data_IF_133119491676
#
_entry.id   IF_133119491676
#
_cell.length_a   1.000
_cell.length_b   1.000
_cell.length_c   1.000
_cell.angle_alpha   90.00
_cell.angle_beta   90.00
_cell.angle_gamma   90.00
#
_symmetry.space_group_name_H-M   'P 1'
#
loop_
_entity.id
_entity.type
_entity.pdbx_description
1 polymer ?
#
# COMPACT_ATOMS: atom_id res chain seq x y z
N UNK A 1 4.20 1.83 0.58
CA UNK A 1 4.79 2.96 0.78
C UNK A 1 4.68 3.78 -0.61
N UNK A 2 4.92 3.47 -1.99
CA UNK A 2 4.32 4.28 -3.05
C UNK A 2 4.36 3.06 -3.91
N UNK A 3 3.34 2.90 -5.02
CA UNK A 3 3.07 2.52 -6.40
C UNK A 3 3.72 1.49 -6.56
N UNK A 4 3.20 -0.01 -6.88
CA UNK A 4 4.07 -0.80 -7.46
C UNK A 4 3.71 -1.34 -9.25
N UNK A 5 4.70 -1.24 -9.99
CA UNK A 5 4.60 -0.90 -11.77
C UNK A 5 3.76 -1.35 -12.33
N UNK A 6 3.13 -2.59 -11.70
CA UNK A 6 1.78 -3.59 -12.04
C UNK A 6 0.14 -3.71 -11.03
N UNK A 7 0.83 -2.33 -10.08
CA UNK A 7 -0.66 -2.52 -9.42
C UNK A 7 -1.20 -0.93 -9.64
N UNK A 8 -0.92 -0.69 -8.31
CA UNK A 8 -1.54 0.89 -8.01
C UNK A 8 -1.15 2.22 -9.44
N UNK A 9 0.18 1.99 -9.93
CA UNK A 9 0.15 2.74 -11.12
C UNK A 9 -0.43 1.94 -12.16
N UNK A 10 -0.93 1.32 -12.69
CA UNK A 10 -2.05 0.55 -13.29
C UNK A 10 -3.54 1.05 -13.13
N UNK A 11 -3.69 1.05 -12.11
CA UNK A 11 -5.72 1.01 -11.52
C UNK A 11 -6.08 1.98 -10.40
N UNK A 12 -4.69 2.94 -10.19
CA UNK A 12 -4.92 3.83 -8.40
C UNK A 12 -5.43 3.42 -7.29
N UNK A 13 -5.40 2.22 -7.26
CA UNK A 13 -5.87 1.56 -6.14
C UNK A 13 -4.75 1.46 -5.30
N UNK A 14 -4.11 1.57 -3.93
CA UNK A 14 -3.21 0.80 -3.45
C UNK A 14 -2.83 -0.67 -3.19
N UNK A 15 -1.87 -1.17 -3.24
CA UNK A 15 -1.93 -2.40 -3.21
C UNK A 15 -2.57 -3.15 -4.51
N UNK A 16 -2.95 -2.32 -5.29
CA UNK A 16 -3.93 -3.03 -6.45
C UNK A 16 -3.58 -3.96 -7.21
N UNK A 17 -3.29 -5.29 -7.11
CA UNK A 17 -3.80 -6.01 -7.48
C UNK A 17 -4.78 -6.08 -8.64
N UNK A 18 -4.89 -6.27 -10.45
CA UNK A 18 -6.02 -6.10 -11.35
C UNK A 18 -7.03 -7.05 -10.72
N UNK A 19 -6.39 -8.16 -10.90
CA UNK A 19 -7.65 -9.38 -10.47
C UNK A 19 -8.38 -8.83 -9.27
N UNK A 20 -7.97 -8.48 -8.25
CA UNK A 20 -8.22 -8.22 -7.02
C UNK A 20 -9.17 -7.06 -6.82
N UNK A 21 -8.31 -5.92 -7.31
CA UNK A 21 -9.34 -4.50 -8.00
C UNK A 21 -10.60 -4.93 -8.37
N UNK A 22 -10.61 -5.14 -9.67
CA UNK A 22 -11.89 -5.81 -10.39
C UNK A 22 -13.19 -6.91 -9.48
N UNK A 23 -12.13 -7.57 -9.19
CA UNK A 23 -13.02 -9.24 -9.18
C UNK A 23 -13.63 -9.23 -7.23
N UNK A 24 -12.96 -8.47 -6.48
CA UNK A 24 -13.47 -8.32 -4.93
C UNK A 24 -13.87 -7.07 -4.50
N UNK A 25 -12.80 -6.23 -4.99
CA UNK A 25 -13.24 -4.85 -4.66
C UNK A 25 -13.99 -4.04 -5.52
N UNK A 26 -14.26 -4.92 -6.85
CA UNK A 26 -15.45 -4.43 -7.15
C UNK A 26 -15.19 -2.80 -8.37
N UNK A 27 -14.18 -2.41 -8.17
CA UNK A 27 -13.53 -0.89 -8.76
C UNK A 27 -13.61 -0.94 -9.99
N UNK A 28 -14.58 -0.10 -11.31
CA UNK A 28 -14.19 0.00 -12.78
C UNK A 28 -14.33 1.26 -12.74
N UNK A 29 -13.59 1.31 -14.10
CA UNK A 29 -13.49 2.70 -14.75
C UNK A 29 -12.27 2.72 -16.09
N UNK A 30 -12.08 3.74 -16.16
CA UNK A 30 -11.19 3.77 -17.57
C UNK A 30 -9.43 4.95 -16.47
N UNK A 31 -8.99 4.21 -17.55
CA UNK A 31 -7.33 4.72 -16.88
C UNK A 31 -6.65 5.49 -17.75
N UNK A 32 -6.04 6.50 -17.66
CA UNK A 32 -5.64 7.59 -19.24
C UNK A 32 -3.74 6.99 -18.90
N UNK A 33 -3.42 7.49 -19.88
CA UNK A 33 -2.20 7.48 -19.95
C UNK A 33 -1.04 8.58 -19.57
N UNK A 34 0.36 8.14 -18.60
CA UNK A 34 0.84 9.21 -18.12
C UNK A 34 1.37 10.15 -19.52
N UNK A 35 1.95 11.28 -19.76
CA UNK A 35 2.34 12.02 -20.33
C UNK A 35 3.74 11.54 -21.19
N UNK A 36 4.71 10.52 -20.49
CA UNK A 36 5.19 10.31 -21.10
C UNK A 36 5.77 8.69 -20.48
N UNK A 37 5.32 7.24 -21.64
CA UNK A 37 5.69 5.94 -21.04
C UNK A 37 7.35 5.69 -21.12
N UNK A 38 7.31 4.95 -20.36
CA UNK A 38 8.74 3.71 -20.72
C UNK A 38 8.31 2.81 -21.51
N UNK A 39 8.68 2.03 -22.69
CA UNK A 39 8.49 1.01 -23.53
C UNK A 39 7.97 0.12 -22.34
N UNK A 40 8.94 -0.53 -21.51
CA UNK A 40 8.66 -1.52 -20.32
C UNK A 40 8.12 -1.05 -19.40
N UNK A 41 6.73 -0.44 -18.98
CA UNK A 41 5.86 0.02 -18.19
C UNK A 41 5.28 0.97 -18.78
N UNK A 42 4.29 0.16 -19.63
CA UNK A 42 3.07 0.90 -20.30
C UNK A 42 2.37 0.91 -19.13
N UNK A 43 1.18 1.83 -18.95
CA UNK A 43 0.13 1.42 -18.00
C UNK A 43 -1.27 0.90 -19.39
N UNK A 44 -1.43 0.20 -18.95
CA UNK A 44 -2.59 -0.93 -19.40
C UNK A 44 -4.38 -0.73 -18.65
N UNK A 45 -4.25 0.17 -17.49
CA UNK A 45 -5.39 0.52 -16.77
C UNK A 45 -5.46 -1.24 -15.70
N UNK A 46 -7.12 -1.70 -15.79
CA UNK A 46 -7.91 -2.29 -15.67
C UNK A 46 -7.44 -3.99 -16.46
N UNK A 47 -7.06 -3.42 -17.55
CA UNK A 47 -6.57 -4.54 -18.49
C UNK A 47 -4.97 -4.97 -18.51
N UNK A 48 -4.11 -4.55 -17.33
CA UNK A 48 -2.97 -5.11 -17.50
C UNK A 48 -2.92 -6.34 -16.29
N UNK A 49 -2.56 -7.27 -17.27
CA UNK A 49 -2.27 -9.04 -17.13
C UNK A 49 -1.15 -9.29 -16.24
N UNK A 50 -0.27 -8.26 -15.76
CA UNK A 50 0.67 -8.77 -14.85
C UNK A 50 0.19 -8.61 -13.55
N UNK A 51 0.21 -9.75 -12.55
CA UNK A 51 0.11 -9.33 -11.42
C UNK A 51 1.04 -8.58 -10.46
N UNK A 52 0.49 -8.14 -9.34
CA UNK A 52 1.42 -7.75 -8.60
C UNK A 52 1.74 -8.33 -7.46
N UNK A 53 2.44 -9.07 -7.02
CA UNK A 53 2.69 -9.85 -5.94
C UNK A 53 2.37 -9.79 -4.52
N UNK A 54 2.90 -8.01 -4.33
CA UNK A 54 2.65 -7.95 -3.10
C UNK A 54 1.09 -7.44 -2.72
N UNK A 55 0.78 -6.54 -3.67
CA UNK A 55 -1.14 -6.61 -3.56
C UNK A 55 -1.93 -7.58 -3.73
N UNK A 56 -1.79 -8.93 -3.97
CA UNK A 56 -2.06 -10.14 -4.28
C UNK A 56 -2.06 -10.77 -3.34
N UNK A 57 -1.16 -11.18 -2.12
CA UNK A 57 -1.08 -11.15 -1.05
C UNK A 57 -1.68 -10.30 -0.18
N UNK A 58 -2.05 -9.20 -0.60
CA UNK A 58 -2.66 -8.20 1.09
C UNK A 58 -4.00 -8.26 0.57
N UNK A 59 -4.66 -8.26 -1.00
CA UNK A 59 -5.73 -8.50 -0.08
C UNK A 59 -6.21 -9.36 -1.04
N UNK A 60 -5.76 -10.82 -0.90
CA UNK A 60 -6.23 -12.52 -0.85
C UNK A 60 -6.48 -12.11 0.54
N UNK A 61 -5.06 -12.07 1.50
CA UNK A 61 -5.16 -11.48 3.11
C UNK A 61 -6.60 -11.34 3.49
N UNK A 62 -7.08 -10.16 3.25
CA UNK A 62 -8.10 -9.40 3.39
C UNK A 62 -9.68 -10.18 2.77
N UNK A 63 -9.69 -10.54 1.83
CA UNK A 63 -10.93 -11.21 1.26
C UNK A 63 -10.71 -12.42 1.75
N UNK A 64 -9.40 -13.42 2.41
CA UNK A 64 -9.79 -14.52 3.00
C UNK A 64 -10.23 -13.96 4.53
N UNK A 65 -9.92 -13.00 5.46
CA UNK A 65 -10.77 -12.67 6.97
C UNK A 65 -11.74 -11.93 6.71
N UNK A 66 -11.75 -10.94 5.82
CA UNK A 66 -13.07 -10.08 5.80
C UNK A 66 -14.12 -10.72 5.03
N UNK A 67 -13.98 -11.74 4.20
CA UNK A 67 -14.91 -12.30 2.89
C UNK A 67 -15.50 -11.33 1.94
N UNK A 68 -15.54 -9.85 2.30
CA UNK A 68 -16.13 -8.64 1.48
C UNK A 68 -15.52 -8.12 2.24
N UNK A 69 -15.16 -6.59 1.21
CA UNK A 69 -14.83 -5.52 0.94
C UNK A 69 -15.23 -4.78 2.37
N UNK A 70 -17.04 -4.49 2.15
CA UNK A 70 -17.65 -3.85 3.29
C UNK A 70 -16.93 -4.38 4.65
N UNK A 71 -16.79 -5.39 4.68
CA UNK A 71 -16.18 -5.46 6.34
C UNK A 71 -14.95 -5.43 6.71
N UNK A 72 -14.17 -5.27 5.61
CA UNK A 72 -12.76 -4.73 5.93
C UNK A 72 -12.66 -3.36 6.17
N UNK A 73 -13.52 -2.29 4.91
CA UNK A 73 -13.27 -0.87 5.08
C UNK A 73 -14.33 -0.51 5.96
N UNK A 74 -15.03 -1.28 6.56
CA UNK A 74 -16.02 -0.57 8.45
C UNK A 74 -14.91 -0.29 8.64
N UNK A 75 -14.03 -0.16 9.22
CA UNK A 75 -12.85 0.01 10.12
C UNK A 75 -11.71 0.16 9.43
N UNK A 76 -11.07 -0.18 8.57
CA UNK A 76 -10.12 0.39 7.66
C UNK A 76 -10.03 1.34 6.69
N UNK A 77 -8.59 1.10 6.11
CA UNK A 77 -8.63 2.04 4.82
C UNK A 77 -7.23 1.63 4.07
N UNK A 78 -6.95 1.86 3.76
CA UNK A 78 -5.34 1.61 2.40
C UNK A 78 -4.90 2.94 2.18
N UNK A 79 -3.75 3.23 1.98
CA UNK A 79 -3.14 4.47 1.97
C UNK A 79 -1.79 4.51 1.80
N UNK A 80 -1.35 5.16 0.47
CA UNK A 80 0.14 4.82 0.09
C UNK A 80 0.60 6.17 0.26
N UNK A 81 1.74 6.33 1.37
CA UNK A 81 2.50 7.24 1.49
C UNK A 81 2.79 8.90 0.71
N UNK A 82 3.12 7.77 -0.35
CA UNK A 82 3.78 8.67 -2.10
C UNK A 82 3.06 8.42 -2.66
N UNK A 83 2.25 9.19 -3.56
CA UNK A 83 1.74 8.51 -4.84
C UNK A 83 2.82 8.30 -6.06
N UNK A 84 3.31 8.94 -5.74
CA UNK A 84 4.57 8.52 -7.24
C UNK A 84 5.13 7.25 -7.24
N UNK A 85 5.57 6.99 -8.47
CA UNK A 85 6.38 5.72 -9.05
C UNK A 85 7.73 6.34 -9.66
N UNK A 86 8.59 6.16 -9.45
CA UNK A 86 9.68 6.85 -10.36
C UNK A 86 10.90 5.35 -10.86
N UNK A 87 11.41 5.82 -11.83
CA UNK A 87 11.79 4.99 -12.42
C UNK A 87 12.93 5.69 -13.39
N UNK A 88 14.37 4.57 -13.25
CA UNK A 88 15.73 4.73 -14.11
C UNK A 88 14.77 5.01 -15.81
N UNK A 89 15.96 5.75 -17.03
CA UNK A 89 16.35 5.49 -18.39
C UNK A 89 15.97 4.23 -18.45
N UNK A 90 16.10 2.85 -18.23
CA UNK A 90 16.43 1.63 -18.56
C UNK A 90 15.11 1.02 -17.82
N UNK A 91 13.96 1.95 -17.35
CA UNK A 91 12.74 1.13 -16.60
C UNK A 91 13.00 0.33 -15.52
N UNK A 92 13.92 0.46 -15.09
CA UNK A 92 14.37 -0.13 -13.12
C UNK A 92 13.85 0.73 -12.33
N UNK A 93 12.43 0.33 -11.28
CA UNK A 93 11.93 1.10 -10.48
C UNK A 93 12.95 1.77 -10.00
N UNK A 94 12.69 2.90 -8.97
CA UNK A 94 13.44 3.84 -8.22
C UNK A 94 12.50 3.72 -6.90
N UNK A 95 13.20 3.55 -5.43
CA UNK A 95 11.98 3.69 -4.11
C UNK A 95 12.16 5.15 -3.68
N UNK A 96 11.85 5.40 -2.95
CA UNK A 96 11.88 7.32 -2.40
C UNK A 96 13.31 7.13 -1.86
N UNK A 97 13.92 6.00 -1.10
CA UNK A 97 15.17 5.76 -0.13
C UNK A 97 16.58 6.01 -1.57
N UNK A 98 15.87 5.72 -2.53
CA UNK A 98 16.89 5.98 -3.49
C UNK A 98 17.61 6.58 -4.43
N UNK A 99 16.10 8.26 -3.73
CA UNK A 99 16.58 9.42 -4.81
C UNK A 99 17.57 10.32 -4.17
N UNK A 100 17.92 11.03 -4.97
CA UNK A 100 19.09 11.93 -4.34
C UNK A 100 18.64 12.87 -2.69
N UNK A 101 19.64 13.20 -2.15
CA UNK A 101 19.32 13.18 -0.90
C UNK A 101 18.18 14.32 -1.00
N UNK A 102 18.82 15.86 -1.98
CA UNK A 102 17.60 17.19 -1.34
C UNK A 102 16.14 16.57 -2.41
N UNK A 103 16.54 15.85 -3.68
CA UNK A 103 14.70 15.33 -4.02
C UNK A 103 14.11 14.61 -3.09
N UNK A 104 14.66 13.80 -1.97
CA UNK A 104 14.03 12.93 -1.40
C UNK A 104 13.04 13.72 -0.31
N UNK A 105 14.36 14.58 0.27
CA UNK A 105 14.06 15.39 1.54
C UNK A 105 12.76 15.80 1.25
N UNK A 106 12.56 16.97 0.03
CA UNK A 106 11.66 17.74 0.13
C UNK A 106 10.10 16.64 -0.69
N UNK A 107 10.53 15.98 -1.03
CA UNK A 107 9.63 14.65 -1.58
C UNK A 107 8.79 14.33 0.04
N UNK A 108 9.59 13.68 0.70
CA UNK A 108 9.51 13.17 1.62
C UNK A 108 8.42 13.79 2.99
N UNK A 109 8.81 15.75 3.23
CA UNK A 109 8.44 16.72 4.34
C UNK A 109 6.92 16.99 3.46
N UNK A 110 6.71 16.53 2.03
CA UNK A 110 5.36 16.50 1.63
C UNK A 110 4.51 15.95 1.97
N UNK A 111 5.12 14.39 1.26
CA UNK A 111 4.64 13.31 2.06
C UNK A 111 3.81 12.93 3.27
N UNK A 112 4.87 14.04 4.43
CA UNK A 112 4.56 13.68 5.82
C UNK A 112 2.88 14.86 5.84
N UNK A 113 3.48 15.54 5.57
CA UNK A 113 2.15 16.79 5.73
C UNK A 113 0.76 15.78 5.06
N UNK A 114 1.15 15.69 3.78
CA UNK A 114 -0.35 15.07 3.43
C UNK A 114 -0.82 13.88 4.41
N UNK A 115 0.01 12.82 5.04
CA UNK A 115 -0.17 11.84 5.40
C UNK A 115 -1.09 12.37 6.83
N UNK A 116 -0.28 13.49 7.65
CA UNK A 116 -1.17 13.89 8.94
C UNK A 116 -2.51 14.74 8.30
N UNK A 117 -2.59 15.61 7.32
CA UNK A 117 -3.57 15.43 6.73
C UNK A 117 -5.11 14.48 6.31
N UNK A 118 -4.75 13.47 5.91
CA UNK A 118 -5.56 11.90 5.34
C UNK A 118 -5.64 11.48 7.03
N UNK A 119 -4.82 11.59 7.80
CA UNK A 119 -4.98 10.83 9.20
C UNK A 119 -5.62 11.48 10.25
N UNK A 120 -5.86 12.96 10.39
CA UNK A 120 -6.89 13.53 10.76
C UNK A 120 -8.32 14.10 10.23
N UNK A 121 -8.05 13.99 9.09
CA UNK A 121 -9.72 14.33 8.08
C UNK A 121 -10.40 13.00 7.88
N UNK A 122 -9.80 11.45 8.61
CA UNK A 122 -10.22 10.42 8.53
C UNK A 122 -10.55 10.41 10.11
N UNK A 123 -9.92 11.35 10.92
CA UNK A 123 -10.14 10.76 12.63
C UNK A 123 -9.78 9.77 12.85
N UNK A 124 -8.30 8.80 12.72
CA UNK A 124 -7.98 7.54 12.32
C UNK A 124 -7.22 7.77 13.85
N UNK A 125 -7.30 6.28 14.52
CA UNK A 125 -6.73 6.41 16.15
C UNK A 125 -5.34 5.45 15.97
N UNK A 126 -5.39 4.25 14.86
CA UNK A 126 -4.44 3.31 14.37
C UNK A 126 -3.60 3.81 13.18
N UNK A 127 -2.65 3.58 12.74
CA UNK A 127 -1.76 3.62 11.60
C UNK A 127 -0.87 2.32 11.71
N UNK A 128 -0.98 1.71 10.71
CA UNK A 128 -0.36 0.10 10.79
C UNK A 128 0.87 0.59 9.58
N UNK A 129 2.04 0.64 9.53
CA UNK A 129 2.69 1.05 8.19
C UNK A 129 3.28 -0.72 7.67
N UNK A 130 2.80 -0.86 6.35
CA UNK A 130 3.15 -2.09 5.57
C UNK A 130 4.69 -1.90 4.96
N UNK A 131 5.33 -2.10 6.00
CA UNK A 131 6.68 -2.42 6.03
C UNK A 131 7.71 -1.57 6.87
N UNK A 132 9.09 -1.32 7.36
CA UNK A 132 9.43 -0.45 8.03
C UNK A 132 10.00 0.98 7.59
N UNK A 133 9.69 1.21 6.29
CA UNK A 133 9.66 1.97 5.92
C UNK A 133 8.31 3.10 5.92
N UNK A 134 7.42 2.37 6.10
CA UNK A 134 5.99 2.88 6.07
C UNK A 134 5.90 3.53 7.46
N UNK A 135 6.46 2.35 8.48
CA UNK A 135 6.69 2.44 9.72
C UNK A 135 7.31 3.95 10.43
N UNK A 136 8.82 4.02 9.93
CA UNK A 136 9.10 4.88 10.06
C UNK A 136 8.97 6.54 9.45
N UNK A 137 8.19 6.42 8.51
CA UNK A 137 7.87 7.57 8.34
C UNK A 137 6.05 7.77 8.70
N UNK A 138 5.31 6.94 9.24
CA UNK A 138 4.65 7.50 9.92
C UNK A 138 4.66 7.64 11.17
N UNK A 139 5.89 7.12 11.91
CA UNK A 139 6.26 7.96 13.36
C UNK A 139 6.67 9.24 13.31
N UNK A 140 7.38 9.35 12.22
CA UNK A 140 7.97 11.27 12.17
C UNK A 140 6.99 12.15 11.62
N UNK A 141 6.59 11.68 10.83
CA UNK A 141 4.72 12.97 10.28
C UNK A 141 4.12 12.71 11.12
N UNK A 142 3.46 11.54 11.93
CA UNK A 142 2.39 11.96 12.76
C UNK A 142 2.94 11.93 14.14
N UNK A 143 4.02 12.73 14.86
CA UNK A 143 4.66 12.56 16.14
C UNK A 143 4.07 13.29 17.11
N UNK A 144 3.29 14.59 16.55
CA UNK A 144 2.33 15.21 17.64
C UNK A 144 1.17 15.10 17.85
N UNK A 145 0.61 13.61 17.04
CA UNK A 145 -0.26 13.11 16.99
C UNK A 145 -0.88 11.96 17.87
N UNK A 146 -2.32 12.00 18.67
CA UNK A 146 -2.67 11.03 19.31
C UNK A 146 -2.71 9.72 18.59
N UNK A 147 -2.16 9.40 17.84
CA UNK A 147 -2.33 7.93 17.45
C UNK A 147 -1.35 6.77 17.53
N UNK A 148 -1.91 6.00 17.40
CA UNK A 148 -0.97 4.70 17.48
C UNK A 148 -0.95 4.42 16.81
N UNK A 149 0.65 4.10 16.58
CA UNK A 149 1.80 3.41 15.31
C UNK A 149 2.05 1.53 15.48
N UNK A 150 1.91 1.06 14.38
CA UNK A 150 2.28 -0.03 14.31
C UNK A 150 3.12 -0.67 12.66
N UNK A 151 3.42 -1.83 12.85
CA UNK A 151 3.80 -2.45 11.59
C UNK A 151 3.38 -3.71 11.25
N UNK A 152 3.20 -3.80 10.35
CA UNK A 152 3.19 -5.38 9.81
C UNK A 152 4.29 -5.67 8.58
N UNK A 153 4.95 -6.79 8.60
CA UNK A 153 5.88 -7.39 7.42
C UNK A 153 5.34 -6.62 6.01
N UNK A 154 6.29 -6.41 5.34
CA UNK A 154 5.68 -6.05 3.62
C UNK A 154 5.47 -7.26 2.77
N UNK A 155 4.64 -7.70 2.30
CA UNK A 155 4.46 -8.90 1.27
C UNK A 155 5.34 -8.66 -0.35
N UNK A 156 6.66 -8.38 -0.14
CA UNK A 156 7.45 -8.16 -1.12
C UNK A 156 7.82 -9.69 -1.43
N UNK A 157 7.67 -10.10 -2.60
CA UNK A 157 8.73 -11.31 -3.14
C UNK A 157 10.15 -11.23 -2.80
N UNK A 158 10.67 -9.82 -2.47
CA UNK A 158 11.90 -9.22 -2.44
C UNK A 158 12.42 -9.79 -1.34
N UNK A 159 11.58 -10.03 0.01
CA UNK A 159 11.76 -10.41 1.21
C UNK A 159 11.75 -12.23 1.01
N UNK A 160 12.84 -12.96 1.44
CA UNK A 160 12.85 -14.31 1.90
C UNK A 160 11.92 -14.77 3.04
N UNK A 161 11.33 -14.26 3.84
CA UNK A 161 10.23 -14.81 4.94
C UNK A 161 8.87 -14.55 4.51
N UNK A 162 8.71 -13.48 3.44
CA UNK A 162 7.04 -12.99 2.47
C UNK A 162 7.14 -14.22 1.50
N UNK A 163 8.00 -14.71 1.40
CA UNK A 163 8.28 -16.39 0.49
C UNK A 163 7.48 -17.21 1.09
N UNK A 164 8.18 -17.21 2.26
CA UNK A 164 7.76 -18.11 2.99
C UNK A 164 6.46 -18.65 3.86
N UNK A 165 5.51 -17.49 3.38
CA UNK A 165 4.14 -17.75 4.24
C UNK A 165 3.91 -16.52 4.88
N UNK A 166 3.69 -15.22 3.76
CA UNK A 166 3.48 -13.79 4.55
C UNK A 166 2.36 -13.73 5.17
N UNK A 167 1.18 -14.22 4.95
CA UNK A 167 -0.15 -14.65 5.16
C UNK A 167 -0.04 -15.38 6.94
N UNK A 168 0.35 -16.15 6.68
CA UNK A 168 0.58 -16.33 8.55
C UNK A 168 1.20 -15.19 9.17
N UNK A 169 2.27 -15.04 8.43
CA UNK A 169 3.52 -13.78 9.90
C UNK A 169 2.71 -12.46 9.99
N UNK A 170 1.93 -12.15 8.64
CA UNK A 170 0.76 -10.91 9.26
C UNK A 170 0.06 -11.32 9.93
N UNK A 171 -0.98 -12.77 9.68
CA UNK A 171 -1.32 -12.95 10.95
C UNK A 171 -1.69 -12.85 12.42
N UNK A 172 -0.41 -13.18 12.76
CA UNK A 172 0.59 -13.52 13.51
C UNK A 172 0.34 -11.85 14.68
N UNK A 173 1.40 -11.24 13.56
CA UNK A 173 1.43 -9.83 14.13
C UNK A 173 0.22 -8.83 14.02
N UNK A 174 -0.66 -9.21 13.67
CA UNK A 174 -1.95 -8.81 13.54
C UNK A 174 -3.09 -9.07 15.11
N UNK A 175 -2.87 -10.37 15.01
CA UNK A 175 -2.76 -10.93 16.73
C UNK A 175 -2.39 -10.27 17.86
N UNK A 176 -1.24 -10.36 17.83
CA UNK A 176 -0.32 -10.15 18.47
C UNK A 176 -0.41 -8.34 19.16
N UNK A 177 -0.66 -7.76 18.11
CA UNK A 177 -1.17 -6.64 18.03
C UNK A 177 -2.87 -6.06 18.59
N UNK A 178 -3.34 -7.07 18.76
CA UNK A 178 -5.23 -7.00 18.93
C UNK A 178 -6.00 -6.07 17.75
N UNK A 179 -5.29 -6.22 16.29
CA UNK A 179 -5.67 -5.65 15.67
C UNK A 179 -6.85 -6.63 14.98
N UNK A 180 -6.79 -8.07 15.11
CA UNK A 180 -8.10 -8.91 14.09
C UNK A 180 -9.31 -8.12 14.61
N UNK A 181 -9.55 -7.68 15.65
CA UNK A 181 -10.89 -6.87 16.05
C UNK A 181 -11.65 -5.78 14.93
N UNK A 182 -10.72 -5.29 14.33
CA UNK A 182 -10.68 -4.39 13.25
C UNK A 182 -11.28 -5.13 11.96
N UNK A 183 -10.96 -6.03 11.59
CA UNK A 183 -10.69 -7.02 10.24
C UNK A 183 -11.78 -7.67 10.01
N UNK A 184 -12.21 -8.62 11.05
CA UNK A 184 -13.48 -9.87 11.05
C UNK A 184 -14.63 -9.11 12.11
N UNK A 185 -15.85 -9.05 11.51
CA UNK A 185 -17.05 -8.62 12.09
C UNK A 185 -16.86 -10.22 13.17
N UNK A 186 -16.20 -9.90 14.03
CA UNK A 186 -16.59 -11.03 15.62
C UNK A 186 -17.75 -10.44 16.11
N UNK A 187 -18.42 -9.49 16.18
CA UNK A 187 -19.87 -9.30 16.95
C UNK A 187 -20.39 -10.44 16.96
#
# INVERSE_FOLDING_TARGET
MNPGPFGMAQNGVPFGDTKHVIDWLKIKGSVKKPFKEHPKRLIHGLHCTRAEVSGSRLWGFFQEHCKTPETFFANCFIHNYCPLVFMKSSGKNVTPPQLLRKERETLLELCDKSLADVVKLMDVKIVVGVGKFAEERARKALKDNNVEIYSIMHPSPASPAANSGWDKIALTQLRDLDLMCYIKNEH
#
